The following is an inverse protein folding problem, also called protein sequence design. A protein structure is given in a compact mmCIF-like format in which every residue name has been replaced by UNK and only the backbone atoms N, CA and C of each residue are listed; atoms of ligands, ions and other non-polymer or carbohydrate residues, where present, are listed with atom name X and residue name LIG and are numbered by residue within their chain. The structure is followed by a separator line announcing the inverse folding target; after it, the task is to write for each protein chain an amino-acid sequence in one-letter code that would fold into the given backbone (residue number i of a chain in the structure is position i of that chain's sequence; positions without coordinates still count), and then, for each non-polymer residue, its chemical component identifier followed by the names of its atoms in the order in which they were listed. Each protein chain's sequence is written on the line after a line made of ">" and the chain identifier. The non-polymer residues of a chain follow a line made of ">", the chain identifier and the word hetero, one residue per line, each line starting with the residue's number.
data_IF_129978242263
#
_entry.id   IF_129978242263
#
_cell.length_a   1.000
_cell.length_b   1.000
_cell.length_c   1.000
_cell.angle_alpha   90.00
_cell.angle_beta   90.00
_cell.angle_gamma   90.00
#
_symmetry.space_group_name_H-M   'P 1'
#
loop_
_entity.id
_entity.type
_entity.pdbx_description
1 polymer ?
#
# COMPACT_ATOMS: atom_id res chain seq x y z
N UNK A 1 -4.91 14.47 28.52
CA UNK A 1 -6.22 14.14 27.38
C UNK A 1 -5.27 13.65 25.66
N UNK A 2 -6.02 12.40 26.14
CA UNK A 2 -5.52 11.54 24.84
C UNK A 2 -6.70 12.57 23.43
N UNK A 3 -5.17 12.73 22.45
CA UNK A 3 -5.82 13.18 21.26
C UNK A 3 -7.09 12.50 20.64
N UNK A 4 -7.26 13.55 19.61
CA UNK A 4 -8.55 13.11 18.61
C UNK A 4 -7.45 12.16 18.02
N UNK A 5 -6.83 12.39 17.24
CA UNK A 5 -6.09 10.88 16.61
C UNK A 5 -5.99 9.63 17.40
N UNK A 6 -5.31 9.71 18.42
CA UNK A 6 -4.97 8.72 19.32
C UNK A 6 -6.32 8.01 19.69
N UNK A 7 -7.53 8.57 20.29
CA UNK A 7 -9.29 7.93 20.64
C UNK A 7 -9.37 7.17 19.57
N UNK A 8 -9.61 7.78 18.20
CA UNK A 8 -10.13 7.81 17.31
C UNK A 8 -9.12 5.85 16.83
N UNK A 9 -7.78 5.92 16.59
CA UNK A 9 -7.03 5.14 16.57
C UNK A 9 -7.30 3.76 18.01
N UNK A 10 -7.28 3.84 18.79
CA UNK A 10 -7.78 2.91 19.96
C UNK A 10 -9.27 2.37 19.74
N UNK A 11 -10.04 3.01 19.33
CA UNK A 11 -11.52 2.54 19.08
C UNK A 11 -11.33 1.82 17.97
N UNK A 12 -10.63 1.71 16.45
CA UNK A 12 -10.57 1.05 15.50
C UNK A 12 -9.63 -0.10 16.19
N UNK A 13 -8.61 -0.14 16.91
CA UNK A 13 -8.07 -1.53 17.11
C UNK A 13 -8.56 -2.35 17.63
N UNK A 14 -9.88 -1.86 18.52
CA UNK A 14 -10.93 -2.41 19.71
C UNK A 14 -11.70 -3.39 18.53
N UNK A 15 -11.83 -3.24 17.47
CA UNK A 15 -12.46 -3.58 16.21
C UNK A 15 -11.73 -4.56 15.67
N UNK A 16 -12.10 -6.16 15.83
CA UNK A 16 -11.41 -7.05 14.71
C UNK A 16 -12.15 -7.17 13.41
N UNK A 17 -13.73 -6.94 13.58
CA UNK A 17 -14.31 -6.35 12.33
C UNK A 17 -14.15 -5.66 11.41
N UNK A 18 -13.62 -4.17 12.36
CA UNK A 18 -13.82 -2.87 11.63
C UNK A 18 -15.11 -2.14 12.04
N UNK A 19 -14.73 -0.82 11.54
CA UNK A 19 -16.07 -0.23 11.94
C UNK A 19 -16.28 1.20 11.57
N UNK A 20 -17.59 1.12 10.66
CA UNK A 20 -18.16 2.35 9.45
C UNK A 20 -17.41 4.04 10.56
N UNK A 21 -17.06 4.66 9.55
CA UNK A 21 -16.81 5.93 9.98
C UNK A 21 -17.55 6.69 11.23
N UNK A 22 -19.29 6.15 10.78
CA UNK A 22 -20.24 6.86 12.07
C UNK A 22 -19.80 6.03 13.11
N UNK A 23 -19.62 4.75 13.00
CA UNK A 23 -19.14 4.15 14.39
C UNK A 23 -17.85 4.60 15.34
N UNK A 24 -17.06 4.79 14.62
CA UNK A 24 -15.59 5.42 15.05
C UNK A 24 -16.19 6.86 15.40
N UNK A 25 -17.09 7.58 15.21
CA UNK A 25 -17.47 8.48 15.14
C UNK A 25 -18.07 9.01 16.85
N UNK A 26 -19.26 8.01 17.04
CA UNK A 26 -19.93 7.70 18.30
C UNK A 26 -18.92 6.80 19.09
N UNK A 27 -18.22 6.25 18.91
CA UNK A 27 -17.67 5.74 20.04
C UNK A 27 -16.33 6.62 20.54
N UNK A 28 -15.38 6.99 19.17
CA UNK A 28 -14.76 8.00 19.90
C UNK A 28 -14.98 8.71 20.48
N UNK A 29 -16.01 9.24 20.59
CA UNK A 29 -17.08 10.56 20.73
C UNK A 29 -16.29 12.15 20.28
N UNK A 30 -16.36 12.05 18.86
CA UNK A 30 -15.26 13.01 18.08
C UNK A 30 -16.47 13.61 16.81
N UNK A 31 -16.75 14.10 16.42
CA UNK A 31 -17.19 14.29 15.21
C UNK A 31 -17.27 14.02 13.86
N UNK A 32 -17.76 13.69 13.24
CA UNK A 32 -17.75 12.83 11.45
C UNK A 32 -16.71 13.51 10.94
N UNK A 33 -16.44 14.61 10.86
CA UNK A 33 -15.98 15.42 9.92
C UNK A 33 -14.81 15.33 10.42
N UNK A 34 -14.65 15.43 11.80
CA UNK A 34 -12.84 15.46 11.90
C UNK A 34 -12.82 13.47 12.24
N UNK A 35 -13.50 13.00 12.64
CA UNK A 35 -12.56 11.38 11.91
C UNK A 35 -12.72 11.20 10.77
N UNK A 36 -13.05 11.88 9.52
CA UNK A 36 -12.54 11.50 8.30
C UNK A 36 -11.59 12.05 7.80
N UNK A 37 -11.31 13.49 8.47
CA UNK A 37 -9.75 14.02 8.14
C UNK A 37 -8.65 13.23 9.06
N UNK A 38 -8.47 12.63 10.14
CA UNK A 38 -7.89 11.64 11.31
C UNK A 38 -7.51 10.54 9.91
N UNK A 39 -9.05 9.55 9.50
CA UNK A 39 -9.03 8.89 9.02
C UNK A 39 -7.79 8.77 7.73
N UNK A 40 -8.07 9.55 7.01
CA UNK A 40 -6.99 9.91 5.82
C UNK A 40 -5.76 10.02 5.99
N UNK A 41 -5.88 11.28 7.58
CA UNK A 41 -3.91 10.80 7.95
C UNK A 41 -3.57 9.80 8.28
N UNK A 42 -4.01 9.08 9.39
CA UNK A 42 -4.07 7.76 9.87
C UNK A 42 -3.60 6.68 8.56
N UNK A 43 -4.54 6.85 7.52
CA UNK A 43 -4.77 6.05 6.32
C UNK A 43 -3.41 6.17 5.52
N UNK A 44 -2.57 7.35 5.39
CA UNK A 44 -1.56 7.96 4.49
C UNK A 44 -0.27 7.18 5.22
N UNK A 45 -0.19 7.30 6.28
CA UNK A 45 0.71 7.14 7.39
C UNK A 45 0.70 5.67 7.38
N UNK A 46 -0.84 4.52 6.67
CA UNK A 46 -0.18 3.33 7.06
C UNK A 46 -1.02 2.75 7.95
N UNK A 47 -1.39 3.28 9.24
CA UNK A 47 -1.63 2.75 10.64
C UNK A 47 -2.85 1.73 10.26
N UNK A 48 -3.94 2.57 9.75
CA UNK A 48 -5.52 2.53 9.22
C UNK A 48 -5.57 1.71 7.81
N UNK A 49 -6.75 0.42 7.47
CA UNK A 49 -6.83 0.76 5.70
C UNK A 49 -8.34 0.43 6.15
N UNK A 50 -8.77 0.47 4.99
CA UNK A 50 -10.39 0.09 5.19
C UNK A 50 -11.13 -1.02 3.70
N UNK A 51 -12.10 -1.47 4.07
CA UNK A 51 -12.38 -2.76 3.09
C UNK A 51 -13.96 -2.02 2.91
N UNK A 52 -14.48 -2.10 1.92
CA UNK A 52 -15.72 -2.65 1.25
C UNK A 52 -16.40 -3.14 1.18
N UNK A 53 -17.85 -2.98 2.12
CA UNK A 53 -18.60 -4.23 2.78
C UNK A 53 -20.21 -3.65 2.16
N UNK A 54 -20.40 -3.92 0.77
CA UNK A 54 -21.62 -3.64 0.41
C UNK A 54 -21.74 -1.91 0.08
N UNK A 55 -22.97 -0.90 0.50
CA UNK A 55 -22.02 0.36 0.40
C UNK A 55 -21.14 1.16 1.54
N UNK A 56 -21.01 0.30 2.75
CA UNK A 56 -20.00 0.76 3.35
C UNK A 56 -18.89 0.50 3.77
N UNK A 57 -17.76 1.21 4.44
CA UNK A 57 -16.57 0.94 4.56
C UNK A 57 -16.15 0.96 5.99
N UNK A 58 -15.68 -0.14 6.23
CA UNK A 58 -15.00 -0.50 7.63
C UNK A 58 -13.60 -0.21 7.36
N UNK A 59 -13.44 0.44 8.84
CA UNK A 59 -11.87 0.79 8.82
C UNK A 59 -11.62 -0.13 9.90
N UNK A 60 -10.38 -0.51 9.80
CA UNK A 60 -9.08 -1.34 10.81
C UNK A 60 -7.80 -1.29 10.69
N UNK A 61 -7.42 -1.54 11.66
CA UNK A 61 -6.12 -1.17 12.04
C UNK A 61 -5.20 -2.02 10.86
N UNK A 62 -4.21 -1.70 10.25
CA UNK A 62 -3.18 -2.47 9.15
C UNK A 62 -2.63 -3.34 10.03
N UNK A 63 -2.27 -4.50 10.02
CA UNK A 63 -1.57 -5.54 10.35
C UNK A 63 -0.57 -5.70 9.64
N UNK A 64 0.69 -5.95 10.30
CA UNK A 64 1.98 -5.52 10.05
C UNK A 64 2.56 -7.35 10.27
N UNK A 65 1.59 -7.96 10.96
CA UNK A 65 1.94 -9.44 10.83
C UNK A 65 0.86 -10.27 10.04
N UNK A 66 0.97 -11.42 8.78
CA UNK A 66 0.32 -12.69 9.45
C UNK A 66 -1.22 -13.03 9.11
N UNK A 67 -2.02 -13.05 7.83
CA UNK A 67 -3.09 -14.08 7.21
C UNK A 67 -4.22 -14.51 8.22
N UNK A 68 -5.00 -14.72 8.05
CA UNK A 68 -6.17 -15.40 6.85
C UNK A 68 -7.35 -15.38 7.76
N UNK A 69 -8.60 -15.84 7.06
CA UNK A 69 -8.70 -16.36 5.70
C UNK A 69 -10.36 -15.78 5.55
N UNK A 70 -10.56 -16.36 4.06
CA UNK A 70 -12.17 -16.38 3.13
C UNK A 70 -12.24 -15.33 2.20
N UNK A 71 -11.98 -14.54 1.57
CA UNK A 71 -12.95 -14.79 -0.11
C UNK A 71 -11.73 -15.37 -0.88
N UNK A 72 -12.08 -17.09 -1.61
CA UNK A 72 -10.98 -17.46 -2.23
C UNK A 72 -11.72 -17.52 -3.66
N UNK A 73 -10.47 -17.16 -4.44
CA UNK A 73 -9.91 -17.37 -5.45
C UNK A 73 -9.00 -16.77 -6.09
N UNK A 74 -7.29 -17.05 -6.35
CA UNK A 74 -7.14 -17.90 -6.85
C UNK A 74 -5.52 -18.07 -6.79
N UNK A 75 -5.01 -19.72 -6.18
CA UNK A 75 -3.90 -19.88 -6.34
C UNK A 75 -3.41 -19.46 -7.95
N UNK A 76 -2.82 -18.85 -8.50
CA UNK A 76 -1.99 -18.61 -9.24
C UNK A 76 -0.68 -17.46 -9.17
N UNK A 77 0.95 -18.04 -9.29
CA UNK A 77 1.95 -17.22 -9.62
C UNK A 77 1.22 -15.42 -9.77
N UNK A 78 2.10 -14.55 -8.17
CA UNK A 78 1.98 -13.22 -8.45
C UNK A 78 1.96 -12.72 -10.17
N UNK A 79 0.83 -12.10 -10.36
CA UNK A 79 0.44 -11.91 -11.58
C UNK A 79 0.81 -10.55 -11.03
N UNK A 80 2.07 -9.78 -11.12
CA UNK A 80 2.46 -8.59 -11.99
C UNK A 80 1.45 -8.11 -12.82
N UNK A 81 0.09 -7.32 -12.48
CA UNK A 81 -0.16 -6.71 -13.53
C UNK A 81 0.58 -6.13 -14.18
N UNK A 82 0.93 -7.03 -15.32
CA UNK A 82 2.41 -6.20 -16.46
C UNK A 82 1.64 -4.53 -16.53
N UNK A 83 2.66 -3.83 -15.90
CA UNK A 83 2.51 -2.52 -16.17
C UNK A 83 2.77 -2.80 -17.97
N UNK A 84 2.10 -1.99 -18.43
CA UNK A 84 2.28 -2.03 -19.75
C UNK A 84 3.55 -2.26 -20.48
N UNK A 85 3.85 -3.57 -20.86
CA UNK A 85 4.64 -3.98 -21.82
C UNK A 85 5.22 -2.39 -23.15
N UNK A 86 5.81 -1.50 -22.39
CA UNK A 86 5.99 -0.73 -23.79
C UNK A 86 7.16 -1.26 -24.39
N UNK A 87 6.88 -1.55 -26.24
CA UNK A 87 7.61 -2.26 -26.54
C UNK A 87 8.48 -1.48 -27.44
N UNK A 88 9.70 -1.44 -26.42
CA UNK A 88 11.18 0.18 -26.65
C UNK A 88 11.86 -0.49 -27.87
N UNK A 89 11.12 -0.27 -29.32
CA UNK A 89 12.33 -0.62 -30.37
C UNK A 89 13.51 0.30 -30.32
N UNK A 90 14.38 -0.28 -30.11
CA UNK A 90 16.27 -0.16 -29.96
C UNK A 90 16.62 -0.34 -31.67
N UNK A 91 15.49 -0.30 -32.87
CA UNK A 91 16.15 -0.64 -33.72
C UNK A 91 16.45 1.24 -34.86
N UNK A 92 16.54 2.07 -33.63
CA UNK A 92 16.93 3.52 -34.99
C UNK A 92 18.10 3.86 -33.76
N UNK A 93 19.23 3.87 -34.57
CA UNK A 93 21.08 4.04 -33.75
C UNK A 93 20.87 5.88 -33.17
N UNK A 94 19.95 5.98 -32.66
CA UNK A 94 20.19 7.41 -31.55
C UNK A 94 19.87 6.93 -30.19
N UNK A 95 20.72 7.15 -29.31
CA UNK A 95 20.29 6.44 -28.03
C UNK A 95 19.29 7.36 -26.98
N UNK A 96 18.51 6.62 -27.14
CA UNK A 96 17.24 6.72 -26.83
C UNK A 96 17.13 6.71 -24.82
N UNK A 97 17.24 7.72 -23.65
CA UNK A 97 17.39 7.66 -22.45
C UNK A 97 15.81 7.30 -21.97
N UNK A 98 15.72 6.14 -21.17
CA UNK A 98 14.16 6.10 -20.95
C UNK A 98 14.15 6.81 -19.31
N UNK A 99 13.20 7.25 -18.89
CA UNK A 99 12.86 7.65 -17.66
C UNK A 99 11.68 6.93 -17.23
N UNK A 100 11.63 6.31 -15.80
CA UNK A 100 10.43 5.54 -14.99
C UNK A 100 11.23 5.79 -13.50
N UNK A 101 9.96 6.57 -13.12
CA UNK A 101 10.08 6.86 -11.55
C UNK A 101 8.71 5.59 -10.63
N UNK A 102 9.17 5.60 -9.74
CA UNK A 102 8.89 4.74 -9.36
C UNK A 102 8.96 4.73 -7.76
N UNK A 103 7.76 4.58 -6.61
CA UNK A 103 8.07 4.91 -5.27
C UNK A 103 8.97 4.03 -4.62
N UNK A 104 9.98 3.86 -3.78
CA UNK A 104 10.31 2.84 -2.46
C UNK A 104 10.75 3.12 -1.55
N UNK A 105 10.37 2.07 -0.44
CA UNK A 105 10.69 2.39 0.80
C UNK A 105 12.17 2.77 1.34
N UNK A 106 12.89 3.51 1.59
CA UNK A 106 14.31 3.66 2.26
C UNK A 106 14.97 2.67 2.49
N UNK A 107 14.33 1.48 3.16
CA UNK A 107 15.36 0.59 3.81
C UNK A 107 15.51 -1.09 2.22
N UNK A 108 14.62 -0.59 1.16
CA UNK A 108 14.99 -1.34 0.45
C UNK A 108 16.01 -0.87 -0.89
N UNK A 109 16.28 0.48 -1.12
CA UNK A 109 16.85 0.92 -1.91
C UNK A 109 18.42 0.12 -1.85
N UNK A 110 18.94 -0.44 -1.11
CA UNK A 110 20.13 -0.68 -0.94
C UNK A 110 20.31 -2.23 -1.76
N UNK A 111 19.00 -2.53 -1.51
CA UNK A 111 18.73 -4.37 -2.44
C UNK A 111 18.40 -4.41 -3.61
N UNK A 112 17.69 -2.63 -3.71
CA UNK A 112 17.38 -2.48 -5.56
C UNK A 112 18.78 -2.16 -6.17
N UNK A 113 19.84 -1.49 -5.54
CA UNK A 113 20.94 -1.28 -6.36
C UNK A 113 21.45 -2.22 -6.39
N UNK A 114 21.86 -3.14 -4.95
CA UNK A 114 22.75 -4.41 -5.75
C UNK A 114 21.97 -4.99 -6.70
N UNK A 115 20.67 -5.50 -6.85
CA UNK A 115 19.90 -6.00 -7.88
C UNK A 115 20.91 -5.44 -9.52
N UNK A 116 20.12 -4.41 -9.00
CA UNK A 116 21.15 -3.54 -10.76
C UNK A 116 22.35 -3.46 -11.31
N UNK A 117 23.23 -3.17 -10.73
CA UNK A 117 24.68 -3.78 -10.66
C UNK A 117 24.83 -5.14 -11.24
N UNK A 118 23.74 -6.04 -10.35
CA UNK A 118 24.40 -7.25 -10.25
C UNK A 118 23.84 -7.54 -12.27
N UNK A 119 22.93 -6.76 -12.23
CA UNK A 119 22.34 -7.39 -13.91
C UNK A 119 23.45 -6.52 -15.11
N UNK A 120 23.99 -5.03 -14.34
CA UNK A 120 24.81 -4.67 -15.43
C UNK A 120 26.34 -6.03 -16.07
N UNK A 121 26.91 -6.49 -15.02
CA UNK A 121 27.61 -7.52 -15.32
C UNK A 121 27.16 -8.26 -16.06
N UNK A 122 26.08 -9.02 -16.14
CA UNK A 122 25.84 -10.19 -17.23
C UNK A 122 25.06 -9.53 -18.87
N UNK A 123 24.96 -8.77 -18.83
CA UNK A 123 24.93 -7.98 -20.30
C UNK A 123 26.66 -7.84 -20.86
N UNK A 124 27.95 -7.67 -20.41
CA UNK A 124 29.02 -7.27 -20.64
C UNK A 124 29.56 -8.85 -21.06
N UNK A 125 29.16 -10.15 -20.63
CA UNK A 125 29.38 -11.56 -20.75
C UNK A 125 29.17 -12.02 -22.15
N UNK A 126 28.27 -11.27 -22.56
CA UNK A 126 27.71 -12.38 -24.24
C UNK A 126 27.52 -11.24 -25.03
N UNK A 127 28.99 -10.63 -25.53
CA UNK A 127 28.89 -9.89 -26.61
C UNK A 127 30.62 -10.79 -27.27
#
# INVERSE_FOLDING_TARGET
>A
MASYKERILEVIRESEVGLTTVDVAKKAGVSKTTVIKYLSVLSSEGEVEFVEVGPSKLWRTKNSAGKRPDAQLSDARMEIEALPVVDIDFCDGDSSTIYFTFRVKPDHICSLMKRAKKCICKVADNC
#
